data_IF_130612260049
#
_entry.id   IF_130612260049
#
_cell.length_a   1.000
_cell.length_b   1.000
_cell.length_c   1.000
_cell.angle_alpha   90.00
_cell.angle_beta   90.00
_cell.angle_gamma   90.00
#
_symmetry.space_group_name_H-M   'P 1'
#
loop_
_entity.id
_entity.type
_entity.pdbx_description
1 polymer ?
#
# COMPACT_ATOMS: atom_id res chain seq x y z
N UNK A 1 38.79 -31.19 -12.18
CA UNK A 1 38.15 -32.56 -12.00
C UNK A 1 37.69 -32.19 -10.51
N UNK A 2 36.65 -31.80 -10.31
CA UNK A 2 35.12 -32.05 -11.08
C UNK A 2 34.87 -33.47 -10.98
N UNK A 3 33.60 -33.83 -10.48
CA UNK A 3 32.60 -33.42 -9.95
C UNK A 3 31.59 -34.54 -9.01
N UNK A 4 30.95 -33.41 -8.48
CA UNK A 4 29.59 -33.88 -7.72
C UNK A 4 28.60 -32.53 -7.29
N UNK A 5 28.25 -32.30 -8.62
CA UNK A 5 26.95 -31.49 -8.53
C UNK A 5 25.52 -32.39 -8.56
N UNK A 6 24.46 -32.13 -7.37
CA UNK A 6 23.40 -32.74 -7.18
C UNK A 6 23.19 -31.44 -6.37
N UNK A 7 22.53 -30.53 -6.70
CA UNK A 7 21.25 -30.21 -7.35
C UNK A 7 19.99 -30.03 -7.13
N UNK A 8 20.04 -29.49 -5.81
CA UNK A 8 19.02 -29.03 -4.54
C UNK A 8 19.32 -27.31 -4.49
N UNK A 9 20.26 -26.99 -4.59
CA UNK A 9 20.37 -25.88 -3.89
C UNK A 9 19.55 -24.14 -4.23
N UNK A 10 18.85 -24.42 -5.13
CA UNK A 10 17.75 -23.06 -5.21
C UNK A 10 16.87 -23.70 -6.06
N UNK A 11 16.06 -24.25 -6.06
CA UNK A 11 14.21 -24.11 -6.77
C UNK A 11 14.27 -22.36 -6.43
N UNK A 12 13.79 -21.81 -7.39
CA UNK A 12 12.93 -19.92 -7.23
C UNK A 12 11.79 -20.00 -6.63
N UNK A 13 11.42 -21.20 -6.19
CA UNK A 13 9.69 -21.01 -6.18
C UNK A 13 9.33 -21.82 -4.26
N UNK A 14 10.18 -21.57 -3.92
CA UNK A 14 10.14 -21.47 -2.21
C UNK A 14 8.72 -20.95 -1.82
N UNK A 15 7.77 -21.40 -2.24
CA UNK A 15 6.05 -20.61 -2.17
C UNK A 15 5.55 -20.92 -0.43
N UNK A 16 7.03 -21.07 0.22
CA UNK A 16 6.10 -21.61 1.58
C UNK A 16 7.10 -20.30 2.41
N UNK A 17 6.16 -19.10 2.50
CA UNK A 17 6.38 -18.09 3.84
C UNK A 17 4.61 -18.34 3.86
N UNK A 18 4.17 -18.31 5.18
CA UNK A 18 2.85 -18.55 5.64
C UNK A 18 2.26 -17.03 5.88
N UNK A 19 2.47 -16.27 4.94
CA UNK A 19 2.64 -14.88 4.91
C UNK A 19 2.55 -14.12 3.33
N UNK A 20 3.02 -15.00 2.27
CA UNK A 20 3.43 -14.23 1.11
C UNK A 20 4.56 -13.81 0.85
N UNK A 21 5.46 -13.72 1.57
CA UNK A 21 6.41 -12.85 1.15
C UNK A 21 8.16 -13.99 1.50
N UNK A 22 9.02 -13.13 0.69
CA UNK A 22 10.02 -14.03 0.32
C UNK A 22 11.50 -13.22 0.22
N UNK A 23 12.60 -13.58 0.56
CA UNK A 23 14.09 -13.02 0.37
C UNK A 23 14.52 -13.02 -0.75
N UNK A 24 14.24 -12.14 -1.55
CA UNK A 24 14.87 -12.04 -3.13
C UNK A 24 16.17 -12.04 -3.11
N UNK A 25 16.56 -13.10 -4.19
CA UNK A 25 17.46 -13.97 -4.32
C UNK A 25 18.81 -12.77 -5.02
N UNK A 26 18.58 -12.06 -5.75
CA UNK A 26 19.71 -10.75 -6.50
C UNK A 26 19.70 -9.74 -5.43
N UNK A 27 18.98 -9.63 -3.99
CA UNK A 27 19.16 -8.93 -3.18
C UNK A 27 20.06 -9.27 -2.16
N UNK A 28 19.66 -10.59 -1.73
CA UNK A 28 20.50 -11.50 -1.20
C UNK A 28 21.71 -11.13 -1.30
N UNK A 29 22.18 -11.13 -2.71
CA UNK A 29 23.90 -11.00 -3.21
C UNK A 29 24.28 -9.68 -3.08
N UNK A 30 23.44 -8.97 -2.51
CA UNK A 30 23.91 -7.64 -2.09
C UNK A 30 24.07 -7.56 -0.11
N UNK A 31 25.35 -7.72 -0.37
CA UNK A 31 26.35 -7.89 1.57
C UNK A 31 25.81 -6.46 2.07
N UNK A 32 25.78 -5.24 1.83
CA UNK A 32 25.00 -3.91 2.21
C UNK A 32 23.76 -3.76 2.73
N UNK A 33 22.91 -4.77 1.71
CA UNK A 33 21.26 -4.92 1.98
C UNK A 33 20.93 -5.55 3.78
N UNK A 34 20.66 -5.39 4.51
CA UNK A 34 19.80 -5.67 5.91
C UNK A 34 18.50 -7.48 5.11
N UNK A 35 18.44 -8.12 6.23
CA UNK A 35 17.22 -8.91 5.95
C UNK A 35 15.75 -8.50 5.85
N UNK A 36 15.96 -7.06 6.64
CA UNK A 36 14.39 -6.42 6.05
C UNK A 36 14.42 -5.84 4.45
N UNK A 37 15.36 -5.40 4.12
CA UNK A 37 16.01 -4.91 3.05
C UNK A 37 15.25 -6.03 1.81
N UNK A 38 15.76 -7.33 1.90
CA UNK A 38 15.87 -8.13 0.97
C UNK A 38 14.16 -9.08 1.13
N UNK A 39 13.97 -8.72 2.51
CA UNK A 39 12.14 -9.21 2.19
C UNK A 39 11.18 -8.39 1.58
N UNK A 40 10.47 -9.06 0.36
CA UNK A 40 10.21 -8.37 -0.68
C UNK A 40 8.78 -9.42 -0.75
N UNK A 41 7.70 -8.37 -1.24
CA UNK A 41 6.65 -9.31 -2.42
C UNK A 41 6.92 -10.28 -3.34
N UNK A 42 6.40 -11.17 -3.27
CA UNK A 42 6.68 -11.62 -4.80
C UNK A 42 5.82 -11.56 -5.71
N UNK A 43 6.61 -11.40 -6.93
CA UNK A 43 5.72 -11.07 -8.47
C UNK A 43 5.48 -12.40 -8.88
N UNK A 44 4.54 -12.89 -7.69
CA UNK A 44 4.11 -14.11 -8.25
C UNK A 44 2.85 -13.55 -9.90
N UNK A 45 3.48 -13.93 -10.94
CA UNK A 45 2.36 -14.07 -11.98
C UNK A 45 1.18 -13.50 -12.40
N UNK A 46 1.02 -12.24 -12.82
CA UNK A 46 -0.68 -12.01 -12.92
C UNK A 46 -0.93 -10.73 -11.83
N UNK A 47 -0.41 -10.58 -11.00
CA UNK A 47 -1.00 -9.67 -10.09
C UNK A 47 -0.01 -8.34 -10.32
N UNK A 48 0.25 -7.81 -11.73
CA UNK A 48 0.78 -6.58 -11.52
C UNK A 48 -0.69 -5.67 -11.61
N UNK A 49 -1.80 -6.19 -11.08
CA UNK A 49 -2.84 -5.36 -10.80
C UNK A 49 -3.22 -4.82 -9.04
N UNK A 50 -2.53 -5.77 -8.29
CA UNK A 50 -2.17 -5.52 -6.75
C UNK A 50 -1.57 -4.58 -6.63
N UNK A 51 -0.48 -4.15 -7.04
CA UNK A 51 0.59 -3.20 -6.56
C UNK A 51 0.97 -2.54 -8.01
N UNK A 52 0.81 -1.77 -8.97
CA UNK A 52 1.10 -0.68 -10.33
C UNK A 52 2.90 -0.36 -10.22
N UNK A 53 3.32 -0.75 -9.09
CA UNK A 53 4.74 -0.29 -9.28
C UNK A 53 5.89 -1.01 -8.32
N UNK A 54 5.56 -2.36 -8.40
CA UNK A 54 6.12 -3.48 -7.76
C UNK A 54 7.71 -3.15 -7.81
N UNK A 55 8.19 -3.07 -8.65
CA UNK A 55 9.54 -2.76 -9.63
C UNK A 55 10.20 -1.59 -8.45
N UNK A 56 9.54 -0.66 -8.38
CA UNK A 56 9.66 0.94 -7.96
C UNK A 56 9.97 0.19 -6.14
N UNK A 57 8.86 0.01 -5.65
CA UNK A 57 8.88 -0.60 -4.18
C UNK A 57 9.91 -1.34 -3.56
N UNK A 58 10.60 -2.01 -4.59
CA UNK A 58 12.04 -2.55 -4.44
C UNK A 58 13.13 -2.26 -4.60
N UNK A 59 13.27 -1.43 -5.63
CA UNK A 59 14.14 -0.07 -5.89
C UNK A 59 14.43 0.96 -4.36
N UNK A 60 13.55 1.08 -3.76
CA UNK A 60 14.00 2.15 -2.33
C UNK A 60 14.56 1.42 -1.33
N UNK A 61 14.98 0.38 -1.18
CA UNK A 61 15.95 -0.35 -0.66
C UNK A 61 15.48 0.53 1.02
N UNK A 62 14.03 0.59 1.57
CA UNK A 62 13.68 1.38 2.81
C UNK A 62 14.39 0.36 3.54
N UNK A 63 14.94 1.36 5.25
CA UNK A 63 14.52 0.47 6.25
C UNK A 63 13.56 0.93 7.20
N UNK A 64 13.73 0.07 7.54
CA UNK A 64 12.38 -0.11 9.15
C UNK A 64 11.69 1.03 9.19
N UNK A 65 12.88 2.04 9.13
CA UNK A 65 12.85 3.40 10.25
C UNK A 65 11.99 4.35 8.69
N UNK A 66 12.56 4.18 7.92
CA UNK A 66 12.11 4.98 6.57
C UNK A 66 10.53 4.51 6.18
N UNK A 67 10.46 2.94 6.43
CA UNK A 67 8.85 2.58 6.46
C UNK A 67 7.98 3.06 7.02
N UNK A 68 8.61 2.97 8.49
CA UNK A 68 7.60 3.66 9.64
C UNK A 68 7.30 5.08 9.20
N UNK A 69 8.06 5.26 8.91
CA UNK A 69 8.00 7.48 8.88
C UNK A 69 6.80 7.39 7.65
N UNK A 70 7.36 7.05 5.96
CA UNK A 70 6.67 6.75 5.01
C UNK A 70 4.93 6.34 5.54
N UNK A 71 4.85 5.63 6.53
CA UNK A 71 3.61 5.44 6.62
C UNK A 71 2.92 6.47 7.25
N UNK A 72 3.56 7.27 8.04
CA UNK A 72 3.15 8.61 8.90
C UNK A 72 2.99 9.56 7.88
N UNK A 73 4.05 9.71 7.28
CA UNK A 73 3.98 10.52 6.18
C UNK A 73 2.86 10.30 4.98
N UNK A 74 2.68 9.26 4.68
CA UNK A 74 1.37 9.21 4.11
C UNK A 74 -0.38 9.27 4.35
N UNK A 75 0.04 9.03 5.43
CA UNK A 75 -1.38 9.23 6.30
C UNK A 75 -1.67 10.65 6.81
N UNK A 76 -0.70 11.66 6.98
CA UNK A 76 -0.62 13.03 6.69
C UNK A 76 -0.91 13.81 5.53
N UNK A 77 -0.28 13.13 4.68
CA UNK A 77 -0.59 13.76 2.91
C UNK A 77 -1.71 13.42 2.94
N UNK A 78 -2.67 12.45 2.92
CA UNK A 78 -3.26 11.91 2.09
C UNK A 78 -4.95 13.22 3.06
N UNK A 79 -4.33 13.53 4.35
CA UNK A 79 -5.23 14.13 4.81
C UNK A 79 -5.44 15.79 4.70
N UNK A 80 -4.30 16.26 4.68
CA UNK A 80 -3.93 17.53 3.86
C UNK A 80 -4.14 17.94 2.43
N UNK A 81 -4.04 16.45 1.68
CA UNK A 81 -3.94 17.14 0.25
C UNK A 81 -5.30 17.12 -0.51
N UNK A 82 -6.50 16.79 0.95
CA UNK A 82 -7.89 16.64 0.27
C UNK A 82 -8.21 17.79 -0.92
N UNK A 83 -7.82 18.74 -0.73
CA UNK A 83 -8.52 19.37 -1.53
C UNK A 83 -8.08 19.59 -3.25
N UNK A 84 -6.86 18.42 -3.38
CA UNK A 84 -6.26 18.33 -4.73
C UNK A 84 -7.60 17.18 -5.32
N UNK A 85 -8.20 17.00 -4.34
CA UNK A 85 -9.20 15.60 -5.16
C UNK A 85 -10.43 16.42 -6.19
N UNK A 86 -10.56 17.41 -5.81
CA UNK A 86 -11.63 18.29 -6.53
C UNK A 86 -11.06 18.64 -7.66
N UNK A 87 -9.46 18.14 -8.14
CA UNK A 87 -8.84 19.02 -8.96
C UNK A 87 -8.63 18.25 -10.04
N UNK A 88 -8.10 16.92 -9.56
CA UNK A 88 -7.44 15.81 -10.27
C UNK A 88 -8.00 15.75 -11.65
N UNK A 89 -9.38 16.10 -12.32
CA UNK A 89 -9.96 15.36 -13.13
C UNK A 89 -9.78 16.80 -14.57
N UNK A 90 -9.51 18.12 -13.98
CA UNK A 90 -9.03 19.31 -14.58
C UNK A 90 -8.31 19.06 -15.83
N UNK A 91 -8.82 19.92 -16.98
CA UNK A 91 -7.84 19.60 -18.06
C UNK A 91 -6.20 20.25 -17.81
N UNK A 92 -5.72 20.15 -18.73
CA UNK A 92 -4.17 20.06 -18.34
C UNK A 92 -3.65 20.98 -17.72
N UNK A 93 -4.29 22.40 -18.93
CA UNK A 93 -3.65 24.20 -18.57
C UNK A 93 -4.13 24.19 -16.93
N UNK A 94 -5.36 23.70 -16.47
CA UNK A 94 -5.67 24.00 -14.90
C UNK A 94 -5.07 23.07 -14.26
N UNK A 95 -4.79 21.75 -14.53
CA UNK A 95 -4.26 21.09 -13.90
C UNK A 95 -3.08 21.23 -13.07
N UNK A 96 -1.92 21.65 -14.44
CA UNK A 96 -0.30 21.60 -13.68
C UNK A 96 0.17 22.62 -12.94
N UNK A 97 -1.06 23.91 -12.79
CA UNK A 97 -0.40 24.89 -11.59
C UNK A 97 -0.77 24.04 -10.16
N UNK A 98 -2.09 23.03 -9.80
CA UNK A 98 -2.76 22.51 -9.10
C UNK A 98 -1.85 20.96 -8.86
N UNK A 99 -1.36 20.93 -9.50
CA UNK A 99 -0.16 19.46 -9.08
C UNK A 99 1.43 20.10 -8.81
N UNK A 100 1.49 21.46 -9.13
CA UNK A 100 2.98 21.82 -8.85
C UNK A 100 2.53 22.46 -7.12
N UNK A 101 1.31 22.71 -7.14
CA UNK A 101 1.09 22.96 -5.24
C UNK A 101 0.94 21.51 -4.76
N UNK A 102 0.37 20.86 -5.18
CA UNK A 102 0.20 19.49 -4.04
C UNK A 102 1.55 18.84 -4.31
N UNK A 103 2.78 19.07 -5.21
CA UNK A 103 4.30 18.36 -4.96
C UNK A 103 4.83 19.03 -3.71
N UNK A 104 4.83 20.87 -3.74
CA UNK A 104 5.26 21.66 -2.90
C UNK A 104 5.08 21.43 -1.49
N UNK A 105 3.76 20.95 -1.37
CA UNK A 105 3.32 20.87 0.16
C UNK A 105 3.56 19.08 0.17
N UNK A 106 3.44 18.28 -0.58
CA UNK A 106 3.75 16.77 0.09
C UNK A 106 5.35 16.82 0.08
N UNK A 107 6.48 17.67 -0.43
CA UNK A 107 7.64 17.84 -0.04
C UNK A 107 7.78 18.70 1.61
N UNK A 108 6.93 19.69 1.66
CA UNK A 108 6.90 20.57 2.63
C UNK A 108 6.18 19.50 4.22
N UNK A 109 5.53 18.46 4.02
CA UNK A 109 5.14 17.52 4.56
C UNK A 109 6.20 16.52 5.00
N UNK A 110 7.15 16.24 3.98
CA UNK A 110 8.44 15.12 4.18
C UNK A 110 9.34 15.62 4.59
N UNK A 111 9.26 17.12 4.77
CA UNK A 111 10.33 17.67 5.48
C UNK A 111 10.34 17.72 7.19
N UNK A 112 9.11 17.36 7.30
CA UNK A 112 8.96 17.22 8.78
C UNK A 112 8.99 15.24 9.29
N UNK A 113 9.77 14.67 8.45
CA UNK A 113 10.32 13.01 8.89
C UNK A 113 11.79 13.13 8.45
N UNK A 114 12.22 12.30 9.26
CA UNK A 114 14.13 12.32 9.07
C UNK A 114 14.61 11.30 7.96
N UNK A 115 14.02 10.07 7.65
CA UNK A 115 14.29 9.14 6.83
C UNK A 115 13.32 9.38 5.33
N UNK A 116 12.82 9.88 5.25
CA UNK A 116 11.91 10.38 3.72
C UNK A 116 12.77 11.07 2.46
N UNK A 117 13.49 9.95 2.07
CA UNK A 117 14.67 10.73 1.08
C UNK A 117 13.43 11.46 -0.20
N UNK A 118 13.79 12.31 -1.27
CA UNK A 118 12.90 13.24 -2.16
C UNK A 118 12.40 12.31 -3.28
N UNK A 119 13.05 10.80 -3.66
CA UNK A 119 12.40 10.00 -4.70
C UNK A 119 11.44 9.27 -4.08
N UNK A 120 11.15 8.67 -2.86
CA UNK A 120 10.26 8.83 -2.26
C UNK A 120 8.72 9.21 -1.72
N UNK A 121 9.19 10.93 -1.74
CA UNK A 121 8.27 11.91 -1.68
C UNK A 121 7.37 12.09 -2.82
N UNK A 122 8.61 11.85 -3.86
CA UNK A 122 7.68 12.43 -5.11
C UNK A 122 6.70 11.10 -5.59
N UNK A 123 7.15 10.06 -5.81
CA UNK A 123 6.49 8.69 -5.75
C UNK A 123 5.36 9.31 -4.76
N UNK A 124 5.18 8.95 -3.68
CA UNK A 124 4.23 9.30 -2.78
C UNK A 124 3.01 10.34 -3.32
N UNK A 125 3.68 10.90 -4.15
CA UNK A 125 2.62 12.59 -4.33
C UNK A 125 1.94 11.44 -5.90
N UNK A 126 2.63 11.37 -6.45
CA UNK A 126 2.27 10.96 -7.90
C UNK A 126 1.27 9.62 -7.68
N UNK A 127 1.56 8.86 -7.08
CA UNK A 127 0.66 7.86 -6.29
C UNK A 127 -0.44 7.97 -6.01
N UNK A 128 -0.80 9.34 -5.21
CA UNK A 128 -1.65 9.56 -4.53
C UNK A 128 -2.21 10.12 -5.57
N UNK A 129 -2.01 11.22 -6.45
CA UNK A 129 -2.84 11.71 -8.10
C UNK A 129 -3.04 10.58 -8.51
N UNK A 130 -2.49 9.58 -8.81
CA UNK A 130 -2.88 8.91 -10.05
C UNK A 130 -4.39 7.86 -9.24
N UNK A 131 -4.07 7.43 -7.82
CA UNK A 131 -5.02 6.92 -7.01
C UNK A 131 -6.39 7.15 -7.44
N UNK A 132 -6.07 8.90 -7.29
CA UNK A 132 -7.49 9.47 -6.90
C UNK A 132 -8.25 10.16 -8.05
N UNK A 133 -7.47 10.35 -9.70
CA UNK A 133 -8.12 10.46 -10.79
C UNK A 133 -8.49 8.66 -10.57
N UNK A 134 -8.30 7.68 -10.57
CA UNK A 134 -8.79 6.33 -10.95
C UNK A 134 -9.82 6.62 -10.39
N UNK A 135 -9.92 6.25 -8.67
CA UNK A 135 -11.33 6.57 -7.78
C UNK A 135 -12.32 7.32 -8.51
N UNK A 136 -12.04 8.66 -8.80
CA UNK A 136 -13.09 9.55 -9.56
C UNK A 136 -13.76 9.41 -10.98
N UNK A 137 -12.66 8.17 -11.86
CA UNK A 137 -13.31 8.06 -13.17
C UNK A 137 -13.78 6.63 -13.08
N UNK A 138 -13.33 5.97 -12.08
CA UNK A 138 -14.11 4.50 -12.22
C UNK A 138 -14.82 4.12 -11.31
N UNK A 139 -15.07 4.89 -9.86
CA UNK A 139 -14.92 4.43 -8.30
C UNK A 139 -16.15 5.21 -8.10
N UNK A 140 -15.67 6.83 -8.36
CA UNK A 140 -16.72 7.44 -7.46
C UNK A 140 -18.43 7.55 -8.23
N UNK A 141 -19.50 7.44 -7.16
CA UNK A 141 -20.75 7.24 -7.60
C UNK A 141 -21.25 5.69 -7.90
N UNK A 142 -20.18 4.40 -8.23
CA UNK A 142 -20.60 3.34 -8.18
C UNK A 142 -20.94 2.91 -6.38
N UNK A 143 -20.23 3.30 -5.12
CA UNK A 143 -20.22 3.05 -3.82
C UNK A 143 -21.10 2.27 -3.31
N UNK A 144 -22.18 2.76 -3.51
CA UNK A 144 -23.66 1.90 -3.37
C UNK A 144 -24.23 0.88 -4.08
N UNK A 145 -23.45 0.51 -5.53
CA UNK A 145 -23.78 -0.32 -6.14
C UNK A 145 -22.41 -1.64 -6.19
N UNK A 146 -21.72 -1.51 -5.78
CA UNK A 146 -21.08 -2.47 -4.95
C UNK A 146 -21.30 -2.85 -3.86
N UNK A 147 -21.41 -1.77 -2.71
CA UNK A 147 -22.02 -2.41 -1.40
C UNK A 147 -23.01 -3.42 -1.70
N UNK A 148 -24.24 -3.29 -2.31
CA UNK A 148 -25.00 -4.25 -3.39
C UNK A 148 -24.30 -5.43 -3.69
N UNK A 149 -23.81 -5.29 -3.99
CA UNK A 149 -22.88 -6.20 -5.20
C UNK A 149 -22.26 -7.32 -3.23
N UNK A 150 -21.52 -6.76 -2.85
CA UNK A 150 -20.77 -7.46 -2.15
C UNK A 150 -21.69 -8.13 -1.31
N UNK A 151 -22.87 -6.96 -0.52
CA UNK A 151 -23.70 -7.82 0.32
C UNK A 151 -24.44 -8.89 0.15
N UNK A 152 -24.52 -8.83 -1.48
CA UNK A 152 -25.60 -10.05 -1.71
C UNK A 152 -24.20 -11.55 -2.12
N UNK A 153 -23.13 -11.05 -2.77
CA UNK A 153 -21.70 -12.30 -2.61
C UNK A 153 -21.32 -12.94 -1.59
N UNK A 154 -21.47 -11.66 -0.11
CA UNK A 154 -21.10 -12.08 1.19
C UNK A 154 -22.16 -12.08 2.18
N UNK A 155 -23.27 -12.56 1.91
CA UNK A 155 -24.30 -11.96 2.64
C UNK A 155 -24.17 -13.11 3.52
N UNK A 156 -23.77 -14.43 4.50
CA UNK A 156 -23.21 -14.69 5.86
C UNK A 156 -22.44 -13.90 6.39
N UNK A 157 -21.56 -13.51 6.01
CA UNK A 157 -20.37 -12.29 6.51
C UNK A 157 -20.75 -11.33 6.69
N UNK A 158 -21.74 -10.76 5.73
CA UNK A 158 -22.41 -9.31 6.20
C UNK A 158 -23.37 -9.47 7.56
N UNK A 159 -24.12 -10.90 7.36
CA UNK A 159 -24.63 -11.16 8.55
C UNK A 159 -24.20 -10.89 9.89
N UNK A 160 -22.93 -11.88 10.13
CA UNK A 160 -22.51 -11.90 11.32
C UNK A 160 -21.38 -10.84 12.02
N UNK A 161 -21.09 -9.86 10.75
CA UNK A 161 -20.65 -8.32 11.16
C UNK A 161 -21.57 -7.23 11.28
N UNK A 162 -22.99 -7.56 11.09
CA UNK A 162 -24.31 -6.87 11.12
C UNK A 162 -25.42 -7.26 12.61
N UNK A 163 -25.21 -8.55 12.87
CA UNK A 163 -25.63 -8.55 14.51
C UNK A 163 -24.77 -7.64 15.64
N UNK A 164 -26.17 -7.64 16.16
CA UNK A 164 -26.30 -6.65 16.99
C UNK A 164 -25.87 -5.25 16.96
N UNK A 165 -25.85 -4.96 15.52
CA UNK A 165 -25.85 -3.14 15.08
C UNK A 165 -27.26 -3.10 15.31
N UNK A 166 -27.74 -1.87 16.36
CA UNK A 166 -28.79 -1.17 16.35
C UNK A 166 -29.10 -0.88 14.84
N UNK A 167 -30.76 -0.95 14.82
CA UNK A 167 -31.34 -0.12 13.42
C UNK A 167 -30.71 1.71 13.51
N UNK A 168 -30.30 2.41 14.49
CA UNK A 168 -30.34 3.27 14.80
C UNK A 168 -29.14 4.53 14.19
N UNK A 169 -28.00 3.19 14.25
CA UNK A 169 -26.60 4.01 13.77
C UNK A 169 -26.86 4.21 11.92
N UNK A 170 -27.01 5.71 11.63
CA UNK A 170 -27.44 6.00 10.80
C UNK A 170 -26.87 5.65 9.58
N UNK A 171 -27.89 4.41 8.73
CA UNK A 171 -27.03 3.79 7.87
C UNK A 171 -26.62 4.31 6.60
N UNK A 172 -26.43 5.43 6.48
CA UNK A 172 -25.49 6.22 5.68
C UNK A 172 -24.23 6.27 6.51
N UNK A 173 -24.05 6.32 7.33
CA UNK A 173 -22.27 6.51 8.00
C UNK A 173 -21.77 5.05 8.46
N UNK A 174 -22.10 3.79 8.74
CA UNK A 174 -21.65 2.72 8.33
C UNK A 174 -21.98 1.93 7.15
N UNK A 175 -22.88 2.73 5.72
CA UNK A 175 -22.43 2.46 4.67
C UNK A 175 -21.59 3.26 4.07
N UNK A 176 -20.74 4.10 4.38
CA UNK A 176 -19.97 5.44 3.55
C UNK A 176 -18.68 4.22 4.09
N UNK A 177 -18.56 4.05 5.16
CA UNK A 177 -17.41 3.49 6.14
C UNK A 177 -16.99 2.05 5.25
N UNK A 178 -18.54 0.77 4.90
CA UNK A 178 -18.27 -0.42 4.50
C UNK A 178 -17.84 -0.57 2.83
N UNK A 179 -18.46 1.51 2.27
CA UNK A 179 -18.29 1.50 0.61
C UNK A 179 -16.41 1.89 0.76
N UNK A 180 -16.28 2.45 1.55
CA UNK A 180 -14.98 3.07 2.11
C UNK A 180 -13.83 1.73 1.73
N UNK A 181 -14.44 0.84 2.32
CA UNK A 181 -13.36 -0.55 2.50
C UNK A 181 -13.77 -1.43 1.48
N UNK A 182 -14.69 -1.55 0.72
CA UNK A 182 -14.67 -2.39 -0.66
C UNK A 182 -14.21 -1.31 -1.76
N UNK A 183 -14.13 -0.45 -1.60
CA UNK A 183 -12.95 0.83 -2.99
C UNK A 183 -11.42 0.37 -2.09
N UNK A 184 -11.29 0.36 -0.96
CA UNK A 184 -9.61 0.15 -0.53
C UNK A 184 -9.54 -1.25 -0.94
N UNK A 185 -10.65 -2.29 -1.32
CA UNK A 185 -10.22 -3.47 -1.41
C UNK A 185 -10.62 -4.30 -2.98
N UNK A 186 -11.05 -3.34 -3.74
CA UNK A 186 -11.07 -3.99 -4.97
C UNK A 186 -11.00 -3.71 -6.58
N UNK A 187 -10.46 -2.24 -6.70
CA UNK A 187 -10.13 -1.59 -8.06
C UNK A 187 -9.17 -0.33 -8.09
N UNK A 188 -8.61 -0.30 -6.90
CA UNK A 188 -7.37 0.41 -7.27
C UNK A 188 -6.13 -0.56 -6.71
N UNK A 189 -5.06 0.15 -7.50
CA UNK A 189 -3.36 -0.51 -7.09
C UNK A 189 -3.27 -0.20 -5.75
N UNK A 190 -2.60 -0.99 -5.01
CA UNK A 190 -2.65 -1.00 -3.76
C UNK A 190 -1.48 -0.01 -3.58
N UNK A 191 -1.10 0.86 -2.69
CA UNK A 191 0.20 1.65 -2.54
C UNK A 191 1.26 1.60 -1.90
N UNK A 192 2.16 1.89 -1.73
CA UNK A 192 3.56 1.71 -1.14
C UNK A 192 3.37 1.70 -0.31
N UNK A 193 2.40 2.90 0.60
CA UNK A 193 2.27 2.56 2.51
C UNK A 193 1.39 1.24 2.34
N UNK A 194 0.77 0.78 1.73
CA UNK A 194 0.03 -0.50 2.04
C UNK A 194 0.83 -1.42 2.08
N UNK A 195 2.04 -1.23 0.79
CA UNK A 195 3.24 -2.45 1.19
C UNK A 195 3.81 -2.22 2.41
N UNK A 196 4.56 -1.21 2.62
CA UNK A 196 5.58 -0.75 3.72
C UNK A 196 4.73 -1.28 5.06
N UNK A 197 3.61 -0.89 5.67
CA UNK A 197 2.25 -0.91 6.27
C UNK A 197 2.95 -3.17 6.57
N UNK A 198 2.42 -3.32 5.74
CA UNK A 198 2.50 -4.91 5.11
C UNK A 198 3.89 -5.54 5.79
N UNK A 199 4.99 -4.97 4.94
CA UNK A 199 6.22 -5.48 5.60
C UNK A 199 6.75 -5.23 6.87
N UNK A 200 6.37 -4.14 7.33
CA UNK A 200 6.80 -3.87 8.84
C UNK A 200 6.68 -5.55 9.63
N UNK A 201 4.71 -5.60 9.80
CA UNK A 201 3.95 -6.52 9.95
C UNK A 201 4.77 -7.71 10.12
N UNK A 202 5.27 -8.27 9.26
CA UNK A 202 5.78 -9.68 8.39
C UNK A 202 7.43 -9.63 9.33
N UNK A 203 7.92 -8.61 8.98
CA UNK A 203 9.29 -8.45 9.78
C UNK A 203 8.93 -8.73 11.16
N UNK A 204 8.18 -8.10 11.87
CA UNK A 204 7.78 -8.41 13.26
C UNK A 204 7.80 -9.60 13.48
N UNK A 205 6.75 -10.09 12.78
CA UNK A 205 6.49 -11.75 12.82
C UNK A 205 7.71 -12.93 12.74
N UNK A 206 8.44 -12.29 11.54
CA UNK A 206 9.61 -13.01 11.02
C UNK A 206 10.96 -12.73 12.49
N UNK A 207 10.85 -11.69 13.47
CA UNK A 207 11.67 -11.51 14.07
C UNK A 207 12.66 -10.89 13.63
N UNK A 208 12.89 -10.17 12.30
CA UNK A 208 13.86 -9.66 11.82
C UNK A 208 13.79 -8.05 12.43
N UNK A 209 12.87 -7.47 12.60
CA UNK A 209 12.80 -6.29 13.66
C UNK A 209 11.95 -6.31 15.05
N UNK A 210 12.08 -5.73 15.87
CA UNK A 210 11.74 -5.55 16.98
C UNK A 210 9.93 -5.18 16.93
N UNK A 211 9.29 -6.01 17.80
CA UNK A 211 7.72 -5.81 17.59
C UNK A 211 7.59 -4.33 18.22
N UNK A 212 6.80 -3.49 18.26
CA UNK A 212 6.63 -2.70 18.52
C UNK A 212 6.72 -1.95 20.07
N UNK A 213 6.70 -2.11 20.80
CA UNK A 213 6.95 -2.43 22.55
C UNK A 213 5.27 -1.10 22.65
N UNK A 214 4.06 -2.19 23.47
CA UNK A 214 2.96 -0.93 23.40
C UNK A 214 3.60 -0.16 24.91
N UNK A 215 3.79 1.17 24.85
CA UNK A 215 4.10 2.23 25.83
C UNK A 215 2.91 1.67 27.06
N UNK A 216 3.85 1.09 28.12
CA UNK A 216 2.52 1.15 29.12
C UNK A 216 1.83 1.96 29.41
#
# INVERSE_FOLDING_TARGET
MELGLENEFFSPYLHDSAFGWYFDHDLCLLANLSDYQRLVLPNSGGNEYEYDRWSQYKAFYNTPDADREYVLYWEKMVKEMKWLENHVLKDFLEWVPMRRKGLYQSIKIANGFTNIHLGLTCHGFEEYVLRTRLYRLFVEGLDRAFLEIWKRVNEGQFRRCTEGISKELPDQRVQELIAQEINYKRALPKTYAQYARKKLQVAQVLGIIPRAEIPA
#
